data_IF_867718453080
#
_entry.id   IF_867718453080
#
_cell.length_a   1.000
_cell.length_b   1.000
_cell.length_c   1.000
_cell.angle_alpha   90.00
_cell.angle_beta   90.00
_cell.angle_gamma   90.00
#
_symmetry.space_group_name_H-M   'P 1'
#
loop_
_entity.id
_entity.type
_entity.pdbx_description
1 polymer ?
#
# COMPACT_ATOMS: atom_id res chain seq x y z
N UNK A 1 6.53 20.10 15.31
CA UNK A 1 6.19 20.75 16.46
C UNK A 1 6.39 22.04 16.36
N UNK A 2 7.33 22.77 16.26
CA UNK A 2 7.34 24.26 17.40
C UNK A 2 8.71 24.74 16.27
N UNK A 3 9.04 24.45 14.88
CA UNK A 3 10.16 24.89 13.96
C UNK A 3 10.52 26.20 14.11
N UNK A 4 9.51 26.90 14.58
CA UNK A 4 10.15 28.65 14.47
C UNK A 4 10.39 29.16 16.03
N UNK A 5 10.99 28.17 16.84
CA UNK A 5 10.57 28.75 18.44
C UNK A 5 12.64 28.71 18.21
N UNK A 6 13.04 29.86 18.35
CA UNK A 6 14.48 30.50 18.64
C UNK A 6 14.78 30.43 20.39
N UNK A 7 13.91 29.70 21.33
CA UNK A 7 14.42 30.26 22.63
C UNK A 7 14.60 28.67 23.41
N UNK A 8 13.65 27.62 22.62
CA UNK A 8 13.73 26.33 23.15
C UNK A 8 13.22 25.36 22.29
N UNK A 9 13.36 23.98 22.78
CA UNK A 9 13.25 22.94 21.71
C UNK A 9 11.96 23.47 21.11
N UNK A 10 10.50 23.48 22.23
CA UNK A 10 9.33 23.34 21.67
C UNK A 10 8.87 24.62 22.17
N UNK A 11 7.88 24.92 22.45
CA UNK A 11 7.17 25.96 23.33
C UNK A 11 6.32 24.37 24.66
N UNK A 12 5.91 24.82 25.64
CA UNK A 12 5.44 23.76 26.82
C UNK A 12 3.78 23.31 25.86
N UNK A 13 2.95 24.50 25.31
CA UNK A 13 1.59 24.41 24.36
C UNK A 13 2.00 23.06 23.48
N UNK A 14 2.62 23.50 22.81
CA UNK A 14 3.04 23.00 21.68
C UNK A 14 3.32 21.26 22.01
N UNK A 15 4.29 21.20 23.30
CA UNK A 15 4.84 19.86 23.81
C UNK A 15 3.59 19.21 24.33
N UNK A 16 3.00 19.87 25.23
CA UNK A 16 1.38 19.49 25.44
C UNK A 16 1.01 19.12 24.59
N UNK A 17 0.83 19.34 23.76
CA UNK A 17 -0.87 19.11 22.41
C UNK A 17 -0.18 18.15 21.78
N UNK A 18 1.32 17.89 21.23
CA UNK A 18 1.98 17.14 20.13
C UNK A 18 2.18 15.52 21.40
N UNK A 19 2.76 15.83 21.97
CA UNK A 19 3.19 14.73 23.09
C UNK A 19 4.31 13.81 22.26
N UNK A 20 4.46 12.76 22.76
CA UNK A 20 4.74 11.48 21.72
C UNK A 20 3.83 11.13 20.72
N UNK A 21 4.69 10.45 20.07
CA UNK A 21 4.09 10.16 18.43
C UNK A 21 3.34 9.05 18.89
N UNK A 22 2.02 9.42 18.37
CA UNK A 22 0.69 7.95 18.85
C UNK A 22 0.78 6.81 17.94
N UNK A 23 1.44 6.36 16.63
CA UNK A 23 1.60 5.58 16.31
C UNK A 23 3.03 5.81 15.46
N UNK A 24 4.28 4.85 15.34
CA UNK A 24 5.26 4.89 14.12
C UNK A 24 5.40 4.57 13.45
N UNK A 25 5.32 3.72 12.22
CA UNK A 25 5.59 2.97 11.27
C UNK A 25 6.79 2.99 10.65
N UNK A 26 7.34 1.68 10.28
CA UNK A 26 8.49 1.76 9.68
C UNK A 26 8.92 0.31 9.73
N UNK A 27 10.15 -0.14 9.16
CA UNK A 27 10.80 -1.58 8.81
C UNK A 27 11.44 -1.50 10.25
N UNK A 28 11.26 -3.08 10.54
CA UNK A 28 12.54 -3.89 11.39
C UNK A 28 13.73 -3.40 11.33
N UNK A 29 14.46 -3.16 10.20
CA UNK A 29 15.99 -2.79 10.51
C UNK A 29 16.34 -1.71 11.28
N UNK A 30 15.22 -0.72 11.70
CA UNK A 30 15.70 0.65 11.92
C UNK A 30 15.32 0.51 13.62
N UNK A 31 15.16 -0.91 14.12
CA UNK A 31 15.37 -1.42 15.56
C UNK A 31 16.80 -1.20 16.31
N UNK A 32 17.81 -1.78 15.68
CA UNK A 32 19.42 -0.48 15.57
C UNK A 32 20.00 0.23 15.19
N UNK A 33 19.07 1.20 14.76
CA UNK A 33 19.46 2.12 13.85
C UNK A 33 18.63 3.49 14.62
N UNK A 34 17.88 3.62 13.58
CA UNK A 34 17.13 4.92 13.59
C UNK A 34 16.17 4.68 15.36
N UNK A 35 15.54 3.99 15.55
CA UNK A 35 14.30 3.82 16.59
C UNK A 35 15.72 3.49 17.88
N UNK A 36 16.52 2.90 17.71
CA UNK A 36 17.62 2.99 18.74
C UNK A 36 18.21 4.29 19.54
N UNK A 37 18.46 5.11 18.39
CA UNK A 37 18.91 6.31 18.29
C UNK A 37 17.83 7.10 19.34
N UNK A 38 16.88 7.62 18.39
CA UNK A 38 15.43 8.31 18.65
C UNK A 38 14.95 8.27 20.21
N UNK A 39 15.39 7.18 20.26
CA UNK A 39 14.79 6.62 22.02
C UNK A 39 16.00 7.06 22.93
N UNK A 40 16.86 6.68 22.72
CA UNK A 40 18.44 7.28 23.54
C UNK A 40 18.03 8.90 23.60
N UNK A 41 18.28 9.79 22.65
CA UNK A 41 17.95 10.74 22.12
C UNK A 41 16.73 11.54 23.92
N UNK A 42 15.80 11.06 23.10
CA UNK A 42 14.58 11.18 23.67
C UNK A 42 14.43 11.14 25.28
N UNK A 43 15.00 9.55 26.13
CA UNK A 43 14.88 9.37 27.39
C UNK A 43 16.29 10.38 28.24
N UNK A 44 17.15 10.95 27.27
CA UNK A 44 18.60 12.34 28.09
C UNK A 44 17.65 13.57 27.83
N UNK A 45 16.68 13.99 26.68
CA UNK A 45 15.78 14.74 27.11
C UNK A 45 14.86 14.79 27.93
N UNK A 46 14.53 14.03 28.39
CA UNK A 46 13.27 13.68 29.64
C UNK A 46 14.21 13.71 30.46
N UNK A 47 15.30 12.75 31.00
CA UNK A 47 16.20 13.03 32.14
C UNK A 47 16.46 14.74 32.48
N UNK A 48 16.50 15.56 31.83
CA UNK A 48 17.27 17.11 31.75
C UNK A 48 15.71 17.61 31.92
N UNK A 49 14.64 17.33 31.79
CA UNK A 49 13.48 18.23 32.19
C UNK A 49 13.07 18.72 30.67
N UNK A 50 13.36 18.62 29.64
CA UNK A 50 12.81 19.26 28.51
C UNK A 50 11.65 18.47 27.51
N UNK A 51 11.88 17.14 27.78
CA UNK A 51 10.35 16.67 27.04
C UNK A 51 9.51 16.22 28.28
N UNK A 52 8.18 16.15 28.21
CA UNK A 52 7.44 15.32 29.14
C UNK A 52 6.87 14.42 29.26
N UNK A 53 7.44 13.49 28.24
CA UNK A 53 7.20 12.15 27.80
C UNK A 53 8.69 10.87 28.08
N UNK A 54 7.97 9.89 28.65
CA UNK A 54 9.72 9.42 29.00
C UNK A 54 9.93 8.87 27.39
N UNK A 55 9.06 7.99 26.24
CA UNK A 55 8.80 7.08 25.36
C UNK A 55 8.80 8.39 24.10
N UNK A 56 9.49 7.81 22.71
CA UNK A 56 8.96 9.61 22.08
C UNK A 56 7.81 8.63 21.36
N UNK A 57 7.43 7.02 21.25
CA UNK A 57 6.32 6.82 20.27
C UNK A 57 5.79 5.89 21.44
N UNK A 58 3.97 5.96 21.33
CA UNK A 58 3.07 5.26 22.05
C UNK A 58 3.22 3.78 21.33
N UNK A 59 3.33 3.93 20.15
CA UNK A 59 2.63 2.78 19.65
C UNK A 59 3.47 2.30 18.01
N UNK A 60 4.24 1.17 17.96
CA UNK A 60 5.01 0.66 16.81
C UNK A 60 4.66 -0.19 16.67
N UNK A 61 4.65 -0.27 15.00
CA UNK A 61 4.08 -1.12 13.99
C UNK A 61 5.44 -1.29 12.90
N UNK A 62 5.27 -2.38 12.96
CA UNK A 62 6.46 -2.86 11.85
C UNK A 62 6.03 -3.42 10.70
N UNK A 63 6.12 -2.68 9.61
CA UNK A 63 6.18 -3.12 7.91
C UNK A 63 6.98 -4.84 7.46
N UNK A 64 6.08 -5.51 6.65
CA UNK A 64 6.83 -6.45 6.05
C UNK A 64 7.43 -6.11 5.25
N UNK A 65 8.64 -6.50 4.29
CA UNK A 65 9.75 -5.96 3.17
C UNK A 65 8.82 -7.02 2.29
N UNK A 66 9.35 -5.90 1.16
CA UNK A 66 8.76 -6.53 -0.04
C UNK A 66 10.22 -7.15 -0.93
N UNK A 67 10.38 -8.22 -0.74
CA UNK A 67 11.46 -9.31 -1.32
C UNK A 67 11.56 -8.77 -2.79
N UNK A 68 12.03 -9.77 -3.37
CA UNK A 68 12.61 -9.77 -4.76
C UNK A 68 13.02 -11.61 -5.18
N UNK A 69 12.77 -11.84 -6.08
CA UNK A 69 13.74 -12.59 -6.79
C UNK A 69 14.94 -12.96 -7.41
N UNK A 70 16.18 -13.68 -6.81
CA UNK A 70 17.14 -13.88 -7.28
C UNK A 70 17.69 -14.60 -7.32
N UNK A 71 18.68 -14.56 -8.87
CA UNK A 71 19.19 -16.00 -9.52
C UNK A 71 20.49 -16.29 -8.81
N UNK A 72 20.83 -17.27 -8.55
CA UNK A 72 22.24 -18.14 -8.14
C UNK A 72 22.95 -19.07 -8.85
N UNK A 73 24.00 -18.84 -9.42
CA UNK A 73 24.70 -20.71 -10.28
C UNK A 73 25.10 -21.52 -8.99
N UNK A 74 25.55 -22.86 -9.61
CA UNK A 74 26.19 -23.56 -8.42
C UNK A 74 27.28 -22.57 -7.47
N UNK A 75 27.87 -22.18 -8.81
CA UNK A 75 29.19 -21.23 -7.89
C UNK A 75 29.00 -20.40 -6.93
N UNK A 76 27.61 -20.04 -6.62
CA UNK A 76 27.69 -18.80 -5.97
C UNK A 76 27.63 -17.90 -6.45
N UNK A 77 28.25 -17.78 -7.65
CA UNK A 77 27.52 -16.75 -8.75
C UNK A 77 26.16 -15.89 -8.94
N UNK A 78 25.82 -14.93 -8.85
CA UNK A 78 24.56 -13.75 -8.89
C UNK A 78 24.36 -13.55 -10.57
N UNK A 79 22.98 -13.87 -10.94
CA UNK A 79 22.72 -13.75 -12.31
C UNK A 79 21.94 -12.52 -12.07
N UNK A 80 21.76 -11.31 -12.83
CA UNK A 80 20.53 -10.58 -12.96
C UNK A 80 19.12 -11.15 -13.48
N UNK A 81 18.20 -10.40 -12.97
CA UNK A 81 17.07 -11.00 -13.32
C UNK A 81 16.65 -11.34 -14.78
N UNK A 82 17.12 -10.10 -15.55
CA UNK A 82 16.92 -9.74 -17.02
C UNK A 82 17.57 -10.73 -18.08
N UNK A 83 19.01 -11.24 -17.57
CA UNK A 83 19.96 -12.36 -18.22
C UNK A 83 19.49 -13.91 -17.61
N UNK A 84 17.85 -14.06 -17.13
CA UNK A 84 17.73 -15.31 -17.13
C UNK A 84 16.12 -15.72 -17.42
N UNK A 85 16.19 -17.09 -18.30
CA UNK A 85 14.72 -17.13 -18.37
C UNK A 85 14.18 -18.17 -18.18
N UNK A 86 13.06 -18.88 -17.97
CA UNK A 86 12.24 -19.86 -17.50
C UNK A 86 12.18 -20.28 -18.62
N UNK A 87 12.10 -21.99 -18.38
CA UNK A 87 11.63 -23.25 -19.79
C UNK A 87 11.48 -24.27 -18.44
N UNK A 88 10.20 -24.86 -18.68
CA UNK A 88 9.47 -25.84 -18.02
C UNK A 88 9.26 -25.81 -16.16
N UNK A 89 9.10 -24.48 -16.08
CA UNK A 89 9.63 -24.31 -14.14
C UNK A 89 10.99 -24.30 -14.16
N UNK A 90 12.15 -24.35 -14.90
CA UNK A 90 13.01 -24.11 -14.38
C UNK A 90 14.17 -23.05 -14.94
N UNK A 91 14.76 -22.67 -14.27
CA UNK A 91 15.54 -20.48 -14.77
C UNK A 91 17.25 -21.17 -15.21
N UNK A 92 17.09 -20.55 -16.63
CA UNK A 92 18.58 -20.55 -17.01
C UNK A 92 19.24 -19.48 -17.50
N UNK A 93 20.29 -19.00 -17.63
CA UNK A 93 21.11 -17.83 -17.49
C UNK A 93 20.86 -17.93 -19.45
N UNK A 94 20.61 -16.99 -19.61
CA UNK A 94 20.37 -16.37 -21.46
C UNK A 94 22.08 -16.38 -22.23
N UNK A 95 22.96 -16.11 -21.86
CA UNK A 95 24.09 -16.09 -22.04
C UNK A 95 24.88 -17.82 -22.15
N UNK A 96 24.73 -18.72 -21.10
CA UNK A 96 25.79 -19.69 -20.96
C UNK A 96 24.77 -20.94 -21.16
N UNK A 97 23.34 -20.60 -21.14
CA UNK A 97 22.56 -21.87 -20.88
C UNK A 97 22.35 -22.45 -19.59
N UNK A 98 23.40 -22.36 -19.04
CA UNK A 98 23.25 -23.10 -17.63
C UNK A 98 22.34 -22.94 -16.73
N UNK A 99 22.12 -23.87 -15.82
CA UNK A 99 20.87 -23.55 -14.96
C UNK A 99 21.25 -22.90 -13.97
N UNK A 100 20.08 -22.05 -13.12
CA UNK A 100 20.71 -21.26 -11.85
C UNK A 100 19.31 -21.79 -11.00
N UNK A 101 19.24 -21.61 -9.60
CA UNK A 101 18.73 -21.36 -8.61
C UNK A 101 17.62 -20.02 -8.37
N UNK A 102 16.39 -20.12 -8.41
CA UNK A 102 15.65 -19.08 -7.60
C UNK A 102 15.52 -18.95 -6.64
N UNK A 103 15.90 -18.03 -5.74
CA UNK A 103 16.07 -17.56 -3.88
C UNK A 103 14.96 -16.23 -4.40
N UNK A 104 14.42 -16.11 -2.93
CA UNK A 104 13.33 -15.06 -2.63
C UNK A 104 14.65 -14.23 -1.85
N UNK A 105 15.27 -13.02 -1.84
CA UNK A 105 16.24 -12.34 -1.23
C UNK A 105 15.72 -10.86 -0.98
N UNK A 106 16.14 -10.00 0.04
CA UNK A 106 16.30 -8.39 0.23
C UNK A 106 16.48 -8.19 -1.39
N UNK A 107 15.46 -6.83 -1.84
CA UNK A 107 16.11 -6.13 -3.07
C UNK A 107 17.67 -5.45 -2.72
N UNK A 108 18.56 -5.66 -3.44
CA UNK A 108 20.00 -5.29 -3.40
C UNK A 108 20.25 -4.95 -5.05
N UNK A 109 21.30 -4.10 -4.97
CA UNK A 109 22.09 -3.93 -6.24
C UNK A 109 22.91 -4.61 -6.16
N UNK A 110 23.46 -5.78 -5.18
CA UNK A 110 24.31 -6.49 -5.56
C UNK A 110 23.76 -8.33 -5.80
N UNK A 111 22.57 -8.31 -5.60
CA UNK A 111 21.73 -9.11 -6.48
C UNK A 111 20.82 -8.85 -7.52
N UNK A 112 21.61 -7.90 -7.94
CA UNK A 112 20.64 -7.79 -9.41
C UNK A 112 19.29 -7.60 -9.84
N UNK A 113 18.21 -7.58 -8.35
CA UNK A 113 17.29 -7.57 -8.05
C UNK A 113 16.16 -6.61 -7.69
N UNK A 114 16.50 -5.26 -8.19
CA UNK A 114 16.48 -4.46 -7.52
C UNK A 114 14.93 -3.67 -8.25
N UNK A 115 14.01 -3.79 -8.49
CA UNK A 115 12.62 -3.27 -9.17
C UNK A 115 12.28 -1.34 -8.65
N UNK A 116 12.39 -0.49 -9.91
CA UNK A 116 12.64 0.95 -9.57
C UNK A 116 10.83 1.13 -9.56
N UNK A 117 10.71 1.60 -8.09
CA UNK A 117 9.25 1.82 -8.42
C UNK A 117 8.78 2.94 -9.77
N UNK A 118 10.17 4.21 -9.91
CA UNK A 118 9.26 5.27 -10.85
C UNK A 118 9.26 4.17 -12.68
N UNK A 119 9.88 3.47 -12.73
CA UNK A 119 9.67 2.76 -13.97
C UNK A 119 7.91 1.83 -13.64
N UNK A 120 7.61 1.59 -12.76
CA UNK A 120 6.28 0.93 -12.54
C UNK A 120 5.23 1.60 -12.63
N UNK A 121 5.86 2.97 -11.76
CA UNK A 121 4.22 4.20 -12.06
C UNK A 121 4.48 4.79 -13.76
N UNK A 122 5.43 4.84 -14.55
CA UNK A 122 5.30 5.36 -15.63
C UNK A 122 4.19 3.98 -16.25
N UNK A 123 4.40 2.37 -15.77
CA UNK A 123 3.80 1.99 -17.29
C UNK A 123 2.45 1.31 -16.61
N UNK A 124 2.36 1.52 -15.41
CA UNK A 124 0.74 1.22 -14.85
C UNK A 124 0.21 2.24 -14.03
N UNK A 125 0.69 3.44 -13.63
CA UNK A 125 0.24 4.66 -13.07
C UNK A 125 0.67 4.23 -11.75
N UNK A 126 0.78 5.33 -10.50
CA UNK A 126 0.96 5.34 -9.24
C UNK A 126 -0.35 4.65 -8.41
N UNK A 127 -1.79 4.86 -8.55
CA UNK A 127 -2.99 4.03 -7.98
C UNK A 127 -2.28 2.61 -7.82
N UNK A 128 -1.90 2.01 -9.52
CA UNK A 128 -1.71 0.47 -9.39
C UNK A 128 -0.72 -0.29 -8.63
N UNK A 129 0.19 0.66 -8.64
CA UNK A 129 1.38 0.50 -7.80
C UNK A 129 1.01 0.45 -6.78
N UNK A 130 0.25 1.72 -5.55
CA UNK A 130 0.03 1.62 -4.66
C UNK A 130 -0.96 0.79 -4.01
N UNK A 131 -2.44 0.09 -5.01
CA UNK A 131 -3.09 -0.92 -4.56
C UNK A 131 -2.30 -2.36 -4.88
N UNK A 132 -1.14 -2.70 -5.71
CA UNK A 132 -0.72 -3.88 -5.49
C UNK A 132 -0.08 -4.10 -4.17
N UNK A 133 0.85 -2.82 -3.59
CA UNK A 133 2.04 -3.08 -2.94
C UNK A 133 0.76 -3.60 -1.52
N UNK A 134 0.00 -2.66 -1.53
CA UNK A 134 -1.12 -3.20 -0.35
C UNK A 134 -2.38 -4.69 -0.43
N UNK A 135 -2.13 -5.41 -1.75
CA UNK A 135 -2.77 -6.42 -1.79
C UNK A 135 -2.04 -7.40 -1.75
N UNK A 136 -0.32 -7.60 -1.87
CA UNK A 136 0.31 -8.39 -1.77
C UNK A 136 0.62 -9.46 -1.02
N UNK A 137 0.30 -8.68 0.34
CA UNK A 137 0.38 -9.55 1.64
C UNK A 137 -0.12 -8.78 2.95
N UNK A 138 0.06 -9.07 3.83
CA UNK A 138 -0.37 -8.45 5.45
C UNK A 138 0.34 -7.44 5.90
N UNK A 139 -0.05 -6.60 6.46
CA UNK A 139 0.53 -5.31 6.18
C UNK A 139 2.64 -5.75 7.14
N UNK A 140 2.17 -6.36 7.70
CA UNK A 140 3.34 -7.04 8.46
C UNK A 140 4.37 -7.95 7.93
N UNK A 141 4.07 -8.64 7.33
CA UNK A 141 4.50 -10.06 6.33
C UNK A 141 5.02 -9.25 4.98
N UNK A 142 6.16 -10.26 5.03
CA UNK A 142 7.26 -10.20 3.64
C UNK A 142 7.03 -10.52 2.68
N UNK A 143 6.47 -10.70 1.92
CA UNK A 143 6.69 -11.25 0.59
C UNK A 143 7.17 -10.36 -0.59
N UNK A 144 7.39 -11.86 -2.10
CA UNK A 144 8.60 -11.13 -2.98
C UNK A 144 7.10 -10.89 -3.94
N UNK A 145 7.81 -9.37 -5.16
CA UNK A 145 7.44 -9.26 -5.98
C UNK A 145 7.12 -9.83 -6.57
N UNK A 146 5.87 -9.98 -7.21
CA UNK A 146 5.52 -10.41 -8.98
C UNK A 146 5.04 -9.47 -10.15
N UNK A 147 5.95 -9.92 -10.84
CA UNK A 147 5.40 -8.83 -12.01
C UNK A 147 4.39 -9.15 -12.62
N UNK A 148 3.19 -10.00 -12.87
CA UNK A 148 2.18 -10.02 -13.45
C UNK A 148 1.70 -10.40 -12.87
N UNK A 149 1.14 -10.06 -11.48
CA UNK A 149 0.28 -10.03 -10.74
C UNK A 149 -0.41 -8.46 -10.41
N UNK A 150 0.60 -7.22 -10.78
CA UNK A 150 0.31 -6.08 -10.86
C UNK A 150 -0.73 -5.88 -11.93
N UNK A 151 -0.75 -6.76 -12.97
CA UNK A 151 -1.52 -6.90 -14.22
C UNK A 151 -3.39 -7.13 -13.76
N UNK A 152 -2.87 -7.74 -12.81
CA UNK A 152 -4.32 -7.71 -12.38
C UNK A 152 -5.10 -6.81 -11.84
N UNK A 153 -4.32 -5.77 -11.04
CA UNK A 153 -4.69 -4.73 -10.06
C UNK A 153 -4.96 -3.54 -11.02
N UNK A 154 -4.18 -3.76 -12.06
CA UNK A 154 -4.47 -2.56 -13.12
C UNK A 154 -5.81 -3.07 -13.90
N UNK A 155 -6.19 -4.37 -13.87
CA UNK A 155 -7.41 -4.43 -14.86
C UNK A 155 -8.62 -4.32 -13.50
N UNK A 156 -8.41 -4.50 -12.66
CA UNK A 156 -9.02 -4.04 -11.54
C UNK A 156 -9.74 -2.64 -11.78
N UNK A 157 -8.72 -1.42 -11.50
CA UNK A 157 -8.49 -0.26 -11.58
C UNK A 157 -9.64 0.42 -12.98
N UNK A 158 -9.14 -0.11 -14.16
CA UNK A 158 -10.42 -0.37 -15.44
C UNK A 158 -11.49 -0.59 -15.29
N UNK A 159 -11.60 -1.92 -14.80
CA UNK A 159 -12.93 -2.05 -14.57
C UNK A 159 -13.65 -1.58 -13.80
N UNK A 160 -13.39 -0.28 -12.04
CA UNK A 160 -13.82 0.71 -11.47
C UNK A 160 -14.46 1.67 -12.92
N UNK A 161 -13.13 2.10 -13.37
CA UNK A 161 -13.76 3.46 -14.32
C UNK A 161 -14.86 2.96 -15.47
N UNK A 162 -15.06 1.80 -15.86
CA UNK A 162 -15.64 1.16 -16.91
C UNK A 162 -17.22 1.57 -16.36
N UNK A 163 -17.23 0.87 -14.83
CA UNK A 163 -18.04 0.68 -14.07
C UNK A 163 -19.13 1.90 -14.00
N UNK A 164 -18.41 2.87 -13.64
CA UNK A 164 -18.72 4.71 -13.27
C UNK A 164 -18.96 4.98 -14.52
N UNK A 165 -18.47 5.08 -15.32
CA UNK A 165 -18.81 5.77 -16.73
C UNK A 165 -19.93 4.93 -17.82
N UNK A 166 -19.55 3.82 -18.02
CA UNK A 166 -20.52 2.92 -18.57
C UNK A 166 -21.61 2.35 -18.74
N UNK A 167 -22.28 2.33 -17.55
CA UNK A 167 -23.51 1.83 -16.99
C UNK A 167 -23.74 0.32 -17.25
N UNK A 168 -22.29 -0.39 -17.45
CA UNK A 168 -22.36 -2.56 -17.91
C UNK A 168 -22.15 -2.45 -16.82
N UNK A 169 -21.68 -2.41 -15.75
CA UNK A 169 -21.96 -3.56 -14.46
C UNK A 169 -22.93 -3.40 -13.28
N UNK A 170 -24.09 -3.49 -13.90
CA UNK A 170 -25.46 -3.76 -13.13
C UNK A 170 -25.73 -5.31 -12.07
N UNK A 171 -25.99 -4.39 -10.88
CA UNK A 171 -26.31 -6.05 -9.91
C UNK A 171 -27.61 -6.87 -10.31
N UNK A 172 -27.71 -7.89 -10.04
CA UNK A 172 -28.88 -8.73 -10.08
C UNK A 172 -30.01 -8.63 -9.61
N UNK A 173 -29.76 -7.83 -8.35
CA UNK A 173 -30.77 -7.50 -6.93
C UNK A 173 -29.99 -5.91 -6.58
N UNK A 174 -31.01 -5.33 -6.15
CA UNK A 174 -30.23 -3.98 -5.99
C UNK A 174 -30.40 -4.08 -4.47
N UNK A 175 -30.99 -5.19 -3.34
CA UNK A 175 -31.38 -4.89 -2.40
C UNK A 175 -30.06 -5.66 -1.62
N UNK A 176 -29.47 -7.14 -2.52
CA UNK A 176 -28.27 -7.36 -2.04
C UNK A 176 -27.26 -6.33 -2.35
N UNK A 177 -26.93 -5.78 -3.34
CA UNK A 177 -25.81 -4.89 -4.16
C UNK A 177 -26.03 -3.85 -2.44
N UNK A 178 -27.03 -3.41 -2.18
CA UNK A 178 -27.01 -2.59 -1.25
C UNK A 178 -26.51 -2.58 0.25
N UNK A 179 -27.24 -4.15 0.33
CA UNK A 179 -26.41 -4.95 1.60
C UNK A 179 -25.36 -5.13 1.71
N UNK A 180 -24.76 -5.75 0.24
CA UNK A 180 -23.11 -5.94 0.55
C UNK A 180 -22.47 -4.70 0.27
N UNK A 181 -22.94 -3.16 -0.12
CA UNK A 181 -22.22 -2.13 0.19
C UNK A 181 -22.10 -1.69 1.95
N UNK A 182 -23.24 -1.72 2.62
CA UNK A 182 -23.22 -1.22 3.74
C UNK A 182 -22.27 -2.61 4.64
N UNK A 183 -22.48 -3.41 4.25
CA UNK A 183 -20.87 -4.78 5.04
C UNK A 183 -19.47 -4.00 4.48
N UNK A 184 -19.51 -3.46 3.37
CA UNK A 184 -18.06 -3.43 2.83
C UNK A 184 -17.55 -2.49 3.62
N UNK A 185 -18.44 -0.73 3.80
CA UNK A 185 -18.54 -0.14 4.48
C UNK A 185 -17.38 0.16 5.70
N UNK A 186 -18.20 -1.05 6.82
CA UNK A 186 -17.80 -1.37 8.25
C UNK A 186 -16.67 -2.49 8.16
N UNK A 187 -16.51 -3.28 6.86
CA UNK A 187 -15.73 -4.27 6.66
C UNK A 187 -14.10 -3.25 6.65
N UNK A 188 -14.17 -2.43 5.18
CA UNK A 188 -13.01 -1.58 4.80
C UNK A 188 -12.51 -0.61 6.09
N UNK A 189 -13.45 -0.34 7.05
CA UNK A 189 -13.15 0.84 8.22
C UNK A 189 -12.69 0.27 9.17
N UNK A 190 -12.59 -1.10 9.14
CA UNK A 190 -11.91 -2.11 10.56
C UNK A 190 -11.05 -2.48 10.21
N UNK A 191 -10.78 -2.78 8.80
CA UNK A 191 -9.54 -3.09 7.85
C UNK A 191 -8.31 -2.22 7.99
N UNK A 192 -8.86 -0.56 7.78
CA UNK A 192 -8.21 -0.20 7.47
C UNK A 192 -7.22 0.79 9.11
N UNK A 193 -8.11 0.47 10.34
CA UNK A 193 -8.08 0.85 11.23
C UNK A 193 -6.52 -0.52 12.07
N UNK A 194 -7.06 -1.62 11.31
CA UNK A 194 -6.23 -2.48 11.69
C UNK A 194 -5.06 -2.97 10.71
N UNK A 195 -4.71 -2.37 9.87
CA UNK A 195 -3.62 -2.25 8.83
C UNK A 195 -3.83 -3.69 7.70
N UNK A 196 -5.59 -4.23 7.76
CA UNK A 196 -5.50 -5.44 6.80
C UNK A 196 -6.20 -4.78 5.32
N UNK A 197 -4.92 -4.06 5.07
CA UNK A 197 -4.97 -3.37 3.18
C UNK A 197 -5.84 -4.68 2.78
N UNK A 198 -5.15 -5.29 2.59
CA UNK A 198 -5.07 -6.70 1.75
C UNK A 198 -6.96 -7.46 1.38
N UNK A 199 -7.27 -7.55 2.87
CA UNK A 199 -8.87 -7.36 2.85
C UNK A 199 -9.72 -6.62 2.60
N UNK A 200 -9.07 -5.31 2.62
CA UNK A 200 -9.85 -4.12 2.55
C UNK A 200 -10.20 -4.45 0.85
N UNK A 201 -9.32 -4.21 0.00
CA UNK A 201 -9.02 -3.97 -1.35
C UNK A 201 -9.84 -5.42 -1.81
N UNK A 202 -9.27 -6.78 -1.28
CA UNK A 202 -10.31 -7.81 -1.62
C UNK A 202 -11.97 -7.82 -1.84
N UNK A 203 -12.46 -6.81 -0.08
CA UNK A 203 -13.68 -6.58 -0.10
C UNK A 203 -14.15 -5.49 -1.10
N UNK A 204 -13.50 -4.77 -1.68
CA UNK A 204 -13.76 -3.70 -2.74
C UNK A 204 -13.99 -4.51 -4.15
N UNK A 205 -12.52 -5.67 -4.13
CA UNK A 205 -13.13 -6.31 -5.50
C UNK A 205 -14.72 -6.85 -5.45
N UNK A 206 -14.67 -7.22 -4.26
CA UNK A 206 -16.21 -8.22 -4.47
C UNK A 206 -17.83 -7.28 -4.73
N UNK A 207 -17.05 -6.11 -4.04
CA UNK A 207 -18.24 -5.33 -3.71
C UNK A 207 -18.55 -4.60 -5.56
N UNK A 208 -17.66 -4.41 -6.14
CA UNK A 208 -17.39 -4.22 -7.64
C UNK A 208 -17.74 -5.46 -8.51
N UNK A 209 -17.88 -6.63 -8.12
CA UNK A 209 -18.30 -7.99 -8.97
C UNK A 209 -19.83 -8.26 -8.70
N UNK A 210 -20.46 -7.78 -7.56
CA UNK A 210 -21.65 -8.04 -7.77
C UNK A 210 -22.27 -6.78 -8.43
N UNK A 211 -21.71 -5.53 -8.56
CA UNK A 211 -22.64 -4.70 -9.35
C UNK A 211 -23.09 -3.44 -8.79
N UNK A 212 -23.26 -2.74 -9.58
CA UNK A 212 -24.25 -1.14 -9.34
C UNK A 212 -25.72 -1.47 -9.45
N UNK A 213 -26.55 -0.74 -8.23
CA UNK A 213 -27.87 -1.05 -8.62
C UNK A 213 -28.67 -0.29 -9.39
N UNK A 214 -29.70 -1.01 -10.24
CA UNK A 214 -30.77 -0.96 -11.59
C UNK A 214 -31.20 0.67 -10.77
N UNK A 215 -31.62 0.33 -9.75
CA UNK A 215 -32.33 1.90 -8.51
C UNK A 215 -31.22 3.47 -8.86
N UNK A 216 -31.41 4.32 -9.53
CA UNK A 216 -30.72 5.94 -9.59
C UNK A 216 -29.90 6.34 -7.83
N UNK A 217 -31.12 5.98 -7.49
CA UNK A 217 -30.70 6.48 -5.68
C UNK A 217 -29.41 5.80 -4.79
N UNK A 218 -30.14 4.46 -5.57
CA UNK A 218 -29.10 3.66 -5.21
C UNK A 218 -27.72 3.15 -5.41
N UNK A 219 -27.84 3.59 -6.61
CA UNK A 219 -26.55 3.75 -7.59
C UNK A 219 -25.83 5.15 -6.96
N UNK A 220 -26.57 6.00 -6.99
CA UNK A 220 -25.64 7.48 -6.59
C UNK A 220 -24.72 6.92 -5.23
N UNK A 221 -25.54 6.56 -4.06
CA UNK A 221 -25.14 6.05 -2.99
C UNK A 221 -24.15 4.76 -2.95
N UNK A 222 -24.33 3.92 -4.12
CA UNK A 222 -23.11 3.02 -4.27
C UNK A 222 -21.75 3.41 -4.74
N UNK A 223 -21.95 4.51 -5.66
CA UNK A 223 -20.31 5.24 -6.54
C UNK A 223 -19.78 6.44 -5.24
N UNK A 224 -20.65 6.99 -4.73
CA UNK A 224 -20.35 7.81 -3.64
C UNK A 224 -19.51 6.76 -2.85
N UNK A 225 -19.83 6.03 -1.73
CA UNK A 225 -19.13 5.09 -0.82
C UNK A 225 -18.11 4.44 -1.43
N UNK A 226 -18.42 4.01 -2.77
CA UNK A 226 -17.17 2.87 -3.53
C UNK A 226 -15.91 4.25 -3.38
N UNK A 227 -16.18 5.44 -3.90
CA UNK A 227 -15.37 6.29 -4.14
C UNK A 227 -14.57 6.87 -2.96
N UNK A 228 -15.14 6.75 -1.99
CA UNK A 228 -14.71 7.48 -0.50
C UNK A 228 -13.56 6.42 0.15
N UNK A 229 -14.64 4.74 -0.20
CA UNK A 229 -13.42 3.38 -0.10
C UNK A 229 -12.23 3.45 -0.58
N UNK A 230 -12.57 3.71 -1.84
CA UNK A 230 -11.47 3.36 -2.38
C UNK A 230 -9.94 4.32 -2.51
N UNK A 231 -10.14 5.67 -2.10
CA UNK A 231 -9.53 6.80 -1.93
C UNK A 231 -8.53 6.73 -1.16
N UNK A 232 -8.14 6.06 -0.32
CA UNK A 232 -6.91 5.61 0.70
C UNK A 232 -6.12 4.75 -0.43
N UNK A 233 -6.79 4.34 -1.28
CA UNK A 233 -5.74 2.89 -1.92
C UNK A 233 -5.65 3.91 -3.61
N UNK A 234 -6.52 4.00 -3.75
CA UNK A 234 -6.62 4.57 -5.57
C UNK A 234 -6.76 6.11 -5.40
N UNK A 235 -5.93 7.08 -4.72
CA UNK A 235 -6.80 8.54 -4.57
C UNK A 235 -6.69 8.97 -5.79
N UNK A 236 -5.62 8.98 -7.03
CA UNK A 236 -6.27 9.74 -7.85
C UNK A 236 -7.34 8.98 -8.92
N UNK A 237 -7.70 8.02 -9.28
CA UNK A 237 -8.85 7.43 -9.26
C UNK A 237 -9.99 7.82 -8.78
N UNK A 238 -9.88 7.89 -7.25
CA UNK A 238 -11.00 8.08 -6.61
C UNK A 238 -11.22 9.52 -6.68
N UNK A 239 -10.68 10.54 -6.88
CA UNK A 239 -10.85 11.88 -6.97
C UNK A 239 -11.54 12.20 -8.36
N UNK A 240 -10.95 11.37 -9.30
CA UNK A 240 -11.63 11.90 -10.90
C UNK A 240 -13.08 10.78 -10.76
N UNK A 241 -13.35 10.19 -10.09
CA UNK A 241 -14.78 9.59 -9.77
C UNK A 241 -15.71 10.23 -9.01
N UNK A 242 -14.94 11.13 -8.16
CA UNK A 242 -15.47 11.95 -6.99
C UNK A 242 -16.42 13.29 -7.96
N UNK A 243 -15.28 13.82 -8.90
CA UNK A 243 -15.38 14.87 -9.68
C UNK A 243 -16.06 14.82 -11.08
N UNK A 244 -16.15 13.43 -10.93
CA UNK A 244 -17.53 12.70 -12.56
C UNK A 244 -18.95 12.96 -11.15
N UNK A 245 -19.30 12.49 -10.48
CA UNK A 245 -20.64 12.29 -9.66
C UNK A 245 -20.92 13.46 -9.15
N UNK A 246 -20.27 14.48 -8.39
CA UNK A 246 -20.60 15.64 -8.08
C UNK A 246 -20.78 16.62 -9.22
N UNK A 247 -20.98 16.40 -10.53
CA UNK A 247 -21.33 17.32 -11.00
C UNK A 247 -20.60 18.40 -11.21
N UNK A 248 -19.01 18.77 -10.54
CA UNK A 248 -18.54 20.09 -10.90
C UNK A 248 -17.49 19.91 -12.30
N UNK A 249 -18.51 20.46 -13.15
CA UNK A 249 -18.04 21.38 -14.03
C UNK A 249 -17.71 22.85 -13.16
N UNK A 250 -16.28 22.66 -13.10
CA UNK A 250 -15.70 23.94 -13.05
C UNK A 250 -15.89 24.42 -14.69
N UNK A 251 -16.86 25.06 -14.85
CA UNK A 251 -16.58 26.04 -15.84
C UNK A 251 -16.41 27.62 -15.61
#
# INVERSE_FOLDING_TARGET
MDNKNAKALASEEAMEYWQNVDEYVGGAEHAVLHLLYARFWHKVLYDAGIVPTIEPFQKLTNVGMILAYAYEREDGGLVAVDLVEEKEGRFYEKETAKEVSQIVAKMSKSLKNVVNPNDIVREYGADTLRLYEMSMSGFTDSAPWNPDAIVGVRRFLDRIYVTFTEKKNRAKDDMKAMKLLHKTIKKVGEDIVDYKFNTAISALMILLNEGVPADEEFATEWKEKFAIMLHPFAPHMAEELWSQLSGSSNQ
#
